data_IF_036098575619
#
_entry.id   IF_036098575619
#
_cell.length_a   1.000
_cell.length_b   1.000
_cell.length_c   1.000
_cell.angle_alpha   90.00
_cell.angle_beta   90.00
_cell.angle_gamma   90.00
#
_symmetry.space_group_name_H-M   'P 1'
#
loop_
_entity.id
_entity.type
_entity.pdbx_description
1 polymer ?
#
# COMPACT_ATOMS: atom_id res chain seq x y z
N UNK A 1 -1.55 -13.24 11.96
CA UNK A 1 -0.77 -12.15 11.28
C UNK A 1 0.66 -12.32 11.40
N UNK A 2 1.00 -12.67 10.39
CA UNK A 2 2.72 -12.65 10.36
C UNK A 2 3.62 -11.34 11.21
N UNK A 3 4.14 -11.33 11.70
CA UNK A 3 5.53 -10.14 12.49
C UNK A 3 6.84 -10.15 11.89
N UNK A 4 6.98 -9.48 10.55
CA UNK A 4 8.57 -9.38 10.24
C UNK A 4 9.23 -8.34 10.85
N UNK A 5 10.28 -8.99 11.66
CA UNK A 5 10.86 -8.28 12.78
C UNK A 5 9.93 -6.87 13.66
N UNK A 6 9.10 -7.18 13.68
CA UNK A 6 8.28 -6.20 14.89
C UNK A 6 7.28 -5.40 14.03
N UNK A 7 7.45 -5.56 13.08
CA UNK A 7 6.55 -4.59 12.18
C UNK A 7 4.95 -5.22 12.43
N UNK A 8 4.36 -4.47 12.65
CA UNK A 8 2.35 -5.20 12.20
C UNK A 8 1.57 -4.23 10.62
N UNK A 9 0.88 -5.24 10.18
CA UNK A 9 0.73 -4.43 9.07
C UNK A 9 -0.77 -3.87 9.12
N UNK A 10 -0.93 -3.14 9.04
CA UNK A 10 -2.10 -2.29 9.23
C UNK A 10 -3.56 -3.35 8.22
N UNK A 11 -4.51 -3.53 9.18
CA UNK A 11 -5.54 -3.80 9.15
C UNK A 11 -6.47 -3.46 7.99
N UNK A 12 -6.59 -2.15 8.58
CA UNK A 12 -6.94 -0.94 7.62
C UNK A 12 -6.56 -0.65 6.06
N UNK A 13 -5.40 -1.09 6.07
CA UNK A 13 -4.81 -0.65 4.93
C UNK A 13 -5.31 -2.02 3.81
N UNK A 14 -5.13 -3.52 3.93
CA UNK A 14 -5.42 -4.12 3.49
C UNK A 14 -6.76 -3.99 3.39
N UNK A 15 -7.74 -3.52 3.93
CA UNK A 15 -9.50 -3.38 3.80
C UNK A 15 -9.33 -2.51 2.43
N UNK A 16 -8.61 -1.15 2.56
CA UNK A 16 -8.71 -0.28 1.38
C UNK A 16 -7.98 -0.59 0.36
N UNK A 17 -6.88 -2.03 0.25
CA UNK A 17 -6.85 -2.41 -0.89
C UNK A 17 -7.13 -3.22 -1.43
N UNK A 18 -8.58 -4.31 -0.51
CA UNK A 18 -8.92 -4.85 -1.02
C UNK A 18 -10.50 -4.34 -1.93
N UNK A 19 -10.99 -2.73 -1.31
CA UNK A 19 -11.68 -1.85 -2.53
C UNK A 19 -11.53 -2.17 -3.06
N UNK A 20 -9.97 -1.44 -3.18
CA UNK A 20 -9.76 -0.65 -4.66
C UNK A 20 -9.65 -1.53 -5.46
N UNK A 21 -9.21 -3.02 -4.92
CA UNK A 21 -9.45 -4.11 -5.89
C UNK A 21 -10.36 -4.65 -6.70
N UNK A 22 -11.46 -4.49 -6.09
CA UNK A 22 -12.92 -4.93 -6.29
C UNK A 22 -13.50 -4.31 -7.33
N UNK A 23 -12.97 -2.56 -6.89
CA UNK A 23 -13.81 -1.35 -8.07
C UNK A 23 -12.33 -1.72 -9.30
N UNK A 24 -11.52 -1.67 -8.95
CA UNK A 24 -10.42 -1.94 -10.65
C UNK A 24 -11.19 -2.69 -11.30
N UNK A 25 -11.26 -4.38 -10.82
CA UNK A 25 -11.86 -5.12 -11.58
C UNK A 25 -13.38 -5.01 -12.54
N UNK A 26 -14.08 -3.79 -12.10
CA UNK A 26 -15.33 -3.58 -12.40
C UNK A 26 -15.07 -2.93 -14.01
N UNK A 27 -14.00 -3.12 -14.45
CA UNK A 27 -13.61 -2.56 -16.16
C UNK A 27 -14.05 -0.91 -16.79
N UNK A 28 -14.06 -0.50 -15.52
CA UNK A 28 -14.69 0.97 -15.89
C UNK A 28 -13.67 1.99 -16.88
N UNK A 29 -14.25 2.76 -17.96
CA UNK A 29 -13.30 3.48 -18.23
C UNK A 29 -12.93 4.51 -17.35
N UNK A 30 -11.47 5.03 -16.90
CA UNK A 30 -11.13 6.26 -16.32
C UNK A 30 -10.86 7.83 -16.64
N UNK A 31 -11.30 8.91 -16.31
CA UNK A 31 -10.36 9.84 -16.44
C UNK A 31 -9.38 9.92 -16.30
N UNK A 32 -8.68 10.86 -17.34
CA UNK A 32 -7.10 10.71 -17.96
C UNK A 32 -6.29 11.44 -16.33
N UNK A 33 -6.93 12.56 -15.52
CA UNK A 33 -6.28 13.31 -14.06
C UNK A 33 -7.04 11.84 -12.93
N UNK A 34 -7.76 11.18 -13.30
CA UNK A 34 -8.13 10.26 -12.07
C UNK A 34 -7.11 9.42 -12.39
N UNK A 35 -6.18 9.00 -13.61
CA UNK A 35 -5.71 7.92 -13.87
C UNK A 35 -4.26 7.68 -13.24
N UNK A 36 -3.83 9.73 -13.20
CA UNK A 36 -2.33 9.93 -12.86
C UNK A 36 -2.26 9.95 -11.38
N UNK A 37 -3.62 9.59 -10.58
CA UNK A 37 -3.60 10.10 -9.12
C UNK A 37 -3.55 8.62 -8.61
N UNK A 38 -4.46 7.54 -9.47
CA UNK A 38 -4.27 6.28 -9.42
C UNK A 38 -3.46 5.17 -9.39
N UNK A 39 -2.59 5.82 -10.93
CA UNK A 39 -1.10 5.50 -10.74
C UNK A 39 -0.03 6.05 -9.86
N UNK A 40 0.24 6.87 -9.16
CA UNK A 40 0.57 7.44 -8.28
C UNK A 40 0.63 6.71 -6.69
N UNK A 41 -0.36 6.36 -6.65
CA UNK A 41 -1.27 5.36 -5.37
C UNK A 41 -0.67 4.01 -5.34
N UNK A 42 -0.68 3.38 -6.89
CA UNK A 42 -0.47 2.05 -7.13
C UNK A 42 1.45 1.83 -7.03
N UNK A 43 2.26 2.93 -8.05
CA UNK A 43 3.40 3.33 -7.56
C UNK A 43 3.43 2.69 -5.91
N UNK A 44 3.04 3.58 -5.02
CA UNK A 44 3.22 3.42 -3.38
C UNK A 44 3.30 2.51 -2.89
N UNK A 45 2.12 1.64 -3.45
CA UNK A 45 1.19 0.28 -2.99
C UNK A 45 2.80 -1.07 -3.37
N UNK A 46 2.93 -0.54 -4.72
CA UNK A 46 4.29 -1.08 -5.19
C UNK A 46 5.55 -1.35 -4.60
N UNK A 47 5.82 0.34 -3.96
CA UNK A 47 6.90 0.16 -2.90
C UNK A 47 7.03 -0.01 -2.06
N UNK A 48 6.17 -0.40 -0.94
CA UNK A 48 5.51 -0.75 0.15
C UNK A 48 5.92 -2.27 0.27
N UNK A 49 4.98 -2.24 -0.85
CA UNK A 49 5.04 -4.27 -1.47
C UNK A 49 6.74 -4.63 -1.52
N UNK A 50 7.60 -3.85 -2.09
CA UNK A 50 9.01 -4.60 -2.36
C UNK A 50 9.34 -4.15 -0.96
N UNK A 51 9.27 -3.48 -0.13
CA UNK A 51 9.90 -2.98 0.67
C UNK A 51 9.28 -3.65 2.01
N UNK A 52 8.20 -4.35 2.01
CA UNK A 52 8.18 -5.75 3.14
C UNK A 52 9.05 -6.70 2.49
N UNK A 53 9.35 -7.44 1.07
CA UNK A 53 9.44 -8.22 0.64
C UNK A 53 11.08 -8.05 0.87
N UNK A 54 11.48 -7.09 0.95
CA UNK A 54 12.84 -6.85 2.09
C UNK A 54 13.27 -6.84 3.11
N UNK A 55 12.37 -6.61 4.01
CA UNK A 55 11.84 -6.74 5.65
C UNK A 55 12.21 -8.03 5.55
N UNK A 56 11.13 -8.84 5.28
CA UNK A 56 11.26 -10.61 5.29
C UNK A 56 12.13 -11.15 4.50
N UNK A 57 12.97 -10.68 4.03
CA UNK A 57 13.92 -11.45 3.56
C UNK A 57 15.15 -11.10 4.11
N UNK A 58 15.77 -10.08 4.78
CA UNK A 58 16.24 -9.87 6.09
C UNK A 58 16.05 -10.21 7.75
N UNK A 59 14.68 -10.80 7.67
CA UNK A 59 14.08 -11.45 8.55
C UNK A 59 14.81 -12.70 8.60
N UNK A 60 14.98 -13.49 7.53
CA UNK A 60 14.69 -14.58 7.38
C UNK A 60 16.57 -15.05 7.01
N UNK A 61 17.30 -14.44 6.96
CA UNK A 61 18.57 -14.22 6.31
C UNK A 61 19.39 -13.60 8.34
N UNK A 62 18.60 -13.30 9.06
CA UNK A 62 18.99 -12.59 10.48
C UNK A 62 20.06 -11.32 9.87
N UNK A 63 19.58 -11.03 9.67
CA UNK A 63 20.13 -9.28 9.22
C UNK A 63 20.32 -8.64 10.05
N UNK A 64 21.09 -7.54 10.79
CA UNK A 64 20.81 -6.61 11.81
C UNK A 64 19.94 -5.73 11.79
N UNK A 65 19.43 -5.79 13.20
CA UNK A 65 18.08 -4.89 13.57
C UNK A 65 17.87 -3.77 13.26
N UNK A 66 19.26 -2.61 13.31
CA UNK A 66 19.30 -1.78 12.78
C UNK A 66 18.81 -1.53 11.52
N UNK A 67 19.21 -2.02 9.97
CA UNK A 67 19.24 -1.90 8.99
C UNK A 67 17.50 -2.61 8.67
N UNK A 68 16.89 -3.10 9.61
CA UNK A 68 15.77 -3.73 9.61
C UNK A 68 14.52 -2.68 10.30
N UNK A 69 14.91 -1.49 11.20
CA UNK A 69 14.49 -0.65 11.11
C UNK A 69 14.35 0.28 10.51
N UNK A 70 15.06 1.12 9.73
CA UNK A 70 15.27 1.74 8.36
C UNK A 70 14.43 1.43 7.55
N UNK A 71 13.93 0.25 7.10
CA UNK A 71 13.54 -0.69 6.28
C UNK A 71 11.88 -0.23 7.12
N UNK A 72 11.40 -0.57 8.24
CA UNK A 72 10.56 -0.31 8.71
C UNK A 72 9.93 1.10 8.69
N UNK A 73 10.66 1.85 9.40
CA UNK A 73 10.25 3.29 8.94
C UNK A 73 10.10 3.85 7.53
N UNK A 74 10.54 3.45 6.95
CA UNK A 74 10.05 3.34 5.30
C UNK A 74 8.79 2.84 5.04
N UNK A 75 8.56 1.38 5.67
CA UNK A 75 6.98 1.35 5.06
C UNK A 75 6.13 1.98 6.32
N UNK A 76 6.26 1.99 7.54
CA UNK A 76 5.17 2.89 8.28
C UNK A 76 4.99 4.34 7.37
N UNK A 77 5.94 5.43 7.14
CA UNK A 77 5.73 6.31 6.32
C UNK A 77 5.20 6.15 5.23
N UNK A 78 5.27 4.91 4.10
CA UNK A 78 4.31 4.55 3.14
C UNK A 78 2.80 4.36 3.24
N UNK A 79 3.10 3.44 5.15
CA UNK A 79 1.38 3.46 5.18
C UNK A 79 0.83 4.77 5.66
N UNK A 80 1.15 5.52 6.30
CA UNK A 80 0.26 6.48 6.81
C UNK A 80 -0.06 7.45 5.48
N UNK A 81 1.05 7.40 4.33
CA UNK A 81 0.62 8.02 3.46
C UNK A 81 -0.42 7.45 2.52
N UNK A 82 -0.74 5.83 2.05
CA UNK A 82 -1.62 5.32 1.93
C UNK A 82 -2.62 5.57 2.66
N UNK A 83 -2.56 5.41 3.73
CA UNK A 83 -4.01 6.13 4.49
C UNK A 83 -4.61 7.21 4.28
N UNK A 84 -4.13 8.21 3.76
CA UNK A 84 -4.67 9.50 3.75
C UNK A 84 -4.65 9.61 2.39
N UNK A 85 -4.56 8.81 1.36
CA UNK A 85 -4.90 8.61 -0.30
C UNK A 85 -5.75 7.94 -0.29
N UNK A 86 -5.52 6.94 0.20
CA UNK A 86 -6.53 5.88 -0.59
C UNK A 86 -8.29 6.20 -0.15
N UNK A 87 -8.85 6.63 0.95
CA UNK A 87 -10.09 6.74 1.19
C UNK A 87 -10.98 7.71 0.67
N UNK A 88 -9.85 9.18 -0.31
CA UNK A 88 -10.81 9.79 -0.82
C UNK A 88 -10.49 9.96 -2.50
N UNK A 89 -9.38 8.69 -3.13
CA UNK A 89 -9.22 8.04 -4.10
C UNK A 89 -10.30 7.07 -4.62
N UNK A 90 -10.61 6.30 -3.74
CA UNK A 90 -11.59 5.21 -3.33
C UNK A 90 -13.43 5.87 -4.05
N UNK A 91 -13.07 6.94 -3.28
CA UNK A 91 -14.92 7.60 -3.22
C UNK A 91 -14.98 8.54 -4.72
N UNK A 92 -13.52 9.12 -5.16
CA UNK A 92 -13.90 9.21 -6.34
C UNK A 92 -14.12 7.90 -7.61
N UNK A 93 -13.40 7.20 -7.35
CA UNK A 93 -13.87 5.88 -8.17
C UNK A 93 -15.10 5.52 -8.61
N UNK A 94 -15.73 5.64 -6.88
CA UNK A 94 -17.23 5.39 -6.58
C UNK A 94 -18.22 6.41 -7.54
N UNK A 95 -17.64 7.19 -8.01
CA UNK A 95 -18.58 8.70 -8.80
C UNK A 95 -18.14 8.40 -10.02
N UNK A 96 -17.10 7.60 -10.17
CA UNK A 96 -16.88 7.52 -11.87
C UNK A 96 -17.80 6.19 -12.19
N UNK A 97 -18.02 5.27 -11.06
CA UNK A 97 -18.88 4.38 -11.68
C UNK A 97 -20.37 4.40 -11.42
N UNK A 98 -20.83 5.02 -10.99
CA UNK A 98 -22.07 6.15 -10.61
C UNK A 98 -22.86 6.43 -11.70
#
# INVERSE_FOLDING_TARGET
MQRAAGYTESGRLTQLIEQLRERLGAGSLLQVDFTQELEAVLARLLMRNQRLRVLQRMTRNCVSLESAAAIRTVIEQLDEQLLQELPPLLERLEQQHA
#
